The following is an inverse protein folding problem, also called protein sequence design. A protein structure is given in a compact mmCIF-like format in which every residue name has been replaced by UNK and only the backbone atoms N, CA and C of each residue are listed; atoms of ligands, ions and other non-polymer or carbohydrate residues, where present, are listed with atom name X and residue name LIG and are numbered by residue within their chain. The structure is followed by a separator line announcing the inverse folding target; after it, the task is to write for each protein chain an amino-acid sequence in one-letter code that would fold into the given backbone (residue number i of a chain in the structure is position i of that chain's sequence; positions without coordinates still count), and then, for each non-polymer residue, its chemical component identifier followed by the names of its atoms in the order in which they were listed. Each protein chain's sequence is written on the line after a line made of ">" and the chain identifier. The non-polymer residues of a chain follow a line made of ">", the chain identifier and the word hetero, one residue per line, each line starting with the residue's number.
data_IF_373206459678
#
_entry.id   IF_373206459678
#
_cell.length_a   1.000
_cell.length_b   1.000
_cell.length_c   1.000
_cell.angle_alpha   90.00
_cell.angle_beta   90.00
_cell.angle_gamma   90.00
#
_symmetry.space_group_name_H-M   'P 1'
#
loop_
_entity.id
_entity.type
_entity.pdbx_description
1 polymer ?
#
# COMPACT_ATOMS: atom_id res chain seq x y z
N UNK A 1 5.09 -49.71 5.68
CA UNK A 1 5.96 -48.44 5.40
C UNK A 1 5.38 -47.44 6.16
N UNK A 2 6.48 -47.43 7.30
CA UNK A 2 6.24 -46.63 8.49
C UNK A 2 6.63 -45.28 8.07
N UNK A 3 5.46 -44.32 8.02
CA UNK A 3 6.06 -42.62 7.57
C UNK A 3 6.75 -42.19 8.86
N UNK A 4 7.55 -41.25 8.97
CA UNK A 4 7.99 -40.76 10.35
C UNK A 4 7.93 -39.82 10.42
N UNK A 5 7.24 -39.88 11.69
CA UNK A 5 6.57 -38.35 12.28
C UNK A 5 7.77 -37.47 12.20
N UNK A 6 9.09 -37.56 12.19
CA UNK A 6 9.95 -36.39 11.98
C UNK A 6 10.15 -36.28 10.61
N UNK A 7 9.84 -36.91 9.58
CA UNK A 7 9.84 -36.31 8.23
C UNK A 7 8.44 -35.50 7.83
N UNK A 8 7.37 -36.05 8.34
CA UNK A 8 6.23 -35.05 8.04
C UNK A 8 6.53 -33.94 8.51
N UNK A 9 7.12 -33.92 10.00
CA UNK A 9 7.02 -32.21 10.15
C UNK A 9 7.91 -31.92 9.45
N UNK A 10 9.28 -32.23 8.94
CA UNK A 10 10.34 -31.23 8.41
C UNK A 10 9.83 -31.24 6.78
N UNK A 11 8.68 -31.88 6.23
CA UNK A 11 7.99 -31.66 4.77
C UNK A 11 7.46 -30.03 5.11
N UNK A 12 6.04 -30.78 6.25
CA UNK A 12 5.35 -29.29 6.47
C UNK A 12 6.18 -28.09 7.15
N UNK A 13 7.43 -28.00 7.78
CA UNK A 13 7.88 -26.71 7.97
C UNK A 13 8.63 -26.09 6.44
N UNK A 14 9.10 -27.28 6.15
CA UNK A 14 9.90 -26.60 4.63
C UNK A 14 8.69 -25.94 3.82
N UNK A 15 7.20 -26.64 3.71
CA UNK A 15 5.89 -25.76 3.14
C UNK A 15 5.72 -24.79 3.55
N UNK A 16 5.67 -24.25 4.78
CA UNK A 16 5.34 -23.21 5.66
C UNK A 16 6.28 -22.15 5.02
N UNK A 17 7.88 -22.66 4.94
CA UNK A 17 8.71 -21.64 4.26
C UNK A 17 8.42 -20.93 2.90
N UNK A 18 7.95 -21.78 2.15
CA UNK A 18 7.50 -21.60 0.59
C UNK A 18 6.68 -21.07 0.33
N UNK A 19 5.78 -20.44 1.26
CA UNK A 19 4.58 -19.35 0.96
C UNK A 19 5.45 -18.31 0.58
N UNK A 20 4.71 -18.17 -0.75
CA UNK A 20 5.59 -16.80 -0.99
C UNK A 20 4.52 -15.57 -0.15
N UNK A 21 5.90 -14.47 0.57
CA UNK A 21 4.75 -13.32 0.94
C UNK A 21 4.41 -12.79 0.31
N UNK A 22 3.15 -12.56 -0.13
CA UNK A 22 2.31 -11.72 -1.05
C UNK A 22 2.15 -10.92 -0.40
N UNK A 23 3.00 -9.62 -0.07
CA UNK A 23 2.41 -8.50 0.23
C UNK A 23 1.96 -8.57 -1.15
N UNK A 24 0.26 -8.40 -0.79
CA UNK A 24 -0.67 -7.73 -2.11
C UNK A 24 -0.29 -6.60 -1.63
N UNK A 25 0.11 -6.17 -2.61
CA UNK A 25 0.58 -4.63 -3.37
C UNK A 25 -1.33 -3.89 -2.89
N UNK A 26 -1.64 -3.58 -1.91
CA UNK A 26 -2.99 -2.68 -1.85
C UNK A 26 -2.27 -1.66 -2.31
N UNK A 27 -2.96 -1.72 -3.45
CA UNK A 27 -3.16 -0.70 -4.89
C UNK A 27 -3.41 0.93 -3.76
N UNK A 28 -2.86 1.66 -4.15
CA UNK A 28 -2.49 3.55 -3.10
C UNK A 28 -4.13 4.14 -3.67
N UNK A 29 -5.29 3.38 -4.27
CA UNK A 29 -5.84 4.22 -4.78
C UNK A 29 -5.87 4.25 -6.03
N UNK A 30 -4.99 4.46 -7.14
CA UNK A 30 -4.28 4.65 -8.20
C UNK A 30 -3.95 3.22 -8.78
N UNK A 31 -3.31 3.40 -10.30
CA UNK A 31 -3.10 2.77 -10.81
C UNK A 31 -1.35 1.54 -10.53
N UNK A 32 -0.58 0.59 -11.08
CA UNK A 32 -0.01 0.04 -10.40
C UNK A 32 1.47 0.64 -10.84
N UNK A 33 1.33 1.27 -12.37
CA UNK A 33 2.61 2.44 -12.36
C UNK A 33 2.91 3.58 -11.79
N UNK A 34 1.92 4.15 -11.61
CA UNK A 34 1.99 5.36 -10.85
C UNK A 34 2.05 5.54 -9.12
N UNK A 35 1.22 3.90 -8.67
CA UNK A 35 1.48 3.34 -7.55
C UNK A 35 2.67 3.76 -7.13
N UNK A 36 3.91 2.59 -8.28
CA UNK A 36 5.49 2.28 -8.07
C UNK A 36 6.15 3.48 -8.39
N UNK A 37 5.87 4.57 -9.38
CA UNK A 37 6.80 5.75 -9.12
C UNK A 37 6.90 6.74 -7.79
N UNK A 38 5.44 6.62 -6.83
CA UNK A 38 5.27 7.21 -5.93
C UNK A 38 6.19 6.35 -4.86
N UNK A 39 6.20 4.82 -5.01
CA UNK A 39 6.89 4.44 -3.94
C UNK A 39 8.35 4.71 -4.74
N UNK A 40 8.79 4.99 -5.19
CA UNK A 40 10.61 5.07 -5.59
C UNK A 40 10.82 6.80 -5.23
N UNK A 41 9.69 7.54 -5.40
CA UNK A 41 10.42 8.68 -4.63
C UNK A 41 10.60 8.87 -3.50
N UNK A 42 9.34 8.37 -2.45
CA UNK A 42 9.79 7.98 -0.63
C UNK A 42 10.88 6.99 -1.03
N UNK A 43 11.32 6.08 -1.46
CA UNK A 43 12.26 5.10 -1.59
C UNK A 43 13.81 5.88 -1.35
N UNK A 44 14.06 7.29 -2.93
CA UNK A 44 14.87 7.65 -2.34
C UNK A 44 15.11 9.15 -1.55
N UNK A 45 14.02 9.77 -1.95
CA UNK A 45 14.12 11.23 -0.89
C UNK A 45 13.44 11.03 0.66
N UNK A 46 12.51 10.02 0.86
CA UNK A 46 12.01 10.17 2.12
C UNK A 46 12.09 8.47 3.08
N UNK A 47 13.52 7.92 2.54
CA UNK A 47 13.56 6.35 3.01
C UNK A 47 12.95 6.21 4.57
N UNK A 48 13.35 6.73 5.13
CA UNK A 48 12.98 6.49 6.34
C UNK A 48 11.09 6.44 7.17
N UNK A 49 10.50 6.92 6.19
CA UNK A 49 9.13 7.09 5.85
C UNK A 49 8.25 5.82 5.07
N UNK A 50 8.76 5.34 3.97
CA UNK A 50 8.37 4.14 2.66
C UNK A 50 7.65 3.29 3.83
N UNK A 51 7.57 2.85 5.14
CA UNK A 51 7.19 1.79 5.93
C UNK A 51 5.95 2.44 6.22
N UNK A 52 6.14 3.12 6.73
CA UNK A 52 4.33 4.33 6.90
C UNK A 52 3.48 5.05 5.87
N UNK A 53 4.21 5.53 4.87
CA UNK A 53 3.45 5.70 3.52
C UNK A 53 2.58 4.19 2.80
N UNK A 54 3.54 3.04 2.85
CA UNK A 54 2.85 2.22 2.39
C UNK A 54 1.52 1.79 3.30
N UNK A 55 1.67 2.06 4.56
CA UNK A 55 0.46 1.76 5.52
C UNK A 55 -0.81 2.79 5.14
N UNK A 56 -0.36 4.14 4.76
CA UNK A 56 -1.34 5.12 4.33
C UNK A 56 -1.99 4.61 2.90
N UNK A 57 -1.46 3.66 1.62
CA UNK A 57 -1.82 2.72 0.72
C UNK A 57 -2.79 1.88 1.40
N UNK A 58 -2.00 0.85 2.07
CA UNK A 58 -3.25 -0.14 1.98
C UNK A 58 -4.10 0.67 2.92
N UNK A 59 -4.09 0.57 3.89
CA UNK A 59 -5.47 1.88 4.81
C UNK A 59 -6.26 2.30 3.36
N UNK A 60 -5.87 3.11 2.80
CA UNK A 60 -6.79 3.71 1.11
C UNK A 60 -7.01 2.66 0.45
N UNK A 61 -6.25 1.63 -0.50
CA UNK A 61 -7.11 0.59 -0.80
C UNK A 61 -8.14 -0.16 -0.46
N UNK A 62 -7.93 -0.58 1.24
CA UNK A 62 -9.16 -1.44 1.89
C UNK A 62 -10.36 -0.59 1.74
N UNK A 63 -10.46 0.76 2.14
CA UNK A 63 -11.42 1.93 2.06
C UNK A 63 -12.05 2.06 0.71
N UNK A 64 -11.70 1.95 -0.28
CA UNK A 64 -11.89 1.33 -1.60
C UNK A 64 -12.42 0.35 -1.84
N UNK A 65 -12.14 -1.20 -1.11
CA UNK A 65 -12.44 -2.16 -1.42
C UNK A 65 -13.70 -2.17 -0.04
N UNK A 66 -13.83 -1.28 0.82
CA UNK A 66 -15.37 -1.75 1.88
C UNK A 66 -15.80 -0.69 0.86
N UNK A 67 -16.41 0.10 -0.10
CA UNK A 67 -17.12 0.68 -0.88
C UNK A 67 -17.45 1.86 -0.15
N UNK A 68 -16.64 1.73 0.80
CA UNK A 68 -16.88 3.61 1.22
C UNK A 68 -16.53 4.95 0.11
N UNK A 69 -17.39 5.86 0.31
CA UNK A 69 -17.53 7.34 0.08
C UNK A 69 -16.23 7.43 -0.68
N UNK A 70 -15.21 7.52 -2.27
CA UNK A 70 -14.25 7.46 -2.50
C UNK A 70 -13.55 8.74 -2.00
N UNK A 71 -14.47 10.00 -2.24
CA UNK A 71 -13.93 11.12 -1.38
C UNK A 71 -13.37 11.36 0.05
N UNK A 72 -13.99 10.56 0.90
CA UNK A 72 -13.84 10.37 1.81
C UNK A 72 -12.49 9.27 2.24
N UNK A 73 -11.94 8.56 1.21
CA UNK A 73 -11.23 7.44 1.75
C UNK A 73 -9.48 8.51 0.90
N UNK A 74 -9.91 9.09 0.11
CA UNK A 74 -8.65 10.43 -0.37
C UNK A 74 -8.45 11.46 0.54
N UNK A 75 -9.18 12.01 1.40
CA UNK A 75 -9.56 12.43 2.58
C UNK A 75 -8.39 12.13 3.45
N UNK A 76 -8.95 10.92 3.66
CA UNK A 76 -8.14 10.10 5.13
C UNK A 76 -6.93 9.19 4.52
N UNK A 77 -6.00 8.93 3.36
CA UNK A 77 -5.29 9.21 2.30
C UNK A 77 -4.39 10.18 2.34
N UNK A 78 -4.93 11.88 2.49
CA UNK A 78 -4.17 13.14 1.96
C UNK A 78 -3.71 13.35 3.63
N UNK A 79 -4.32 12.96 4.73
CA UNK A 79 -4.48 13.28 6.35
C UNK A 79 -3.18 12.60 6.31
N UNK A 80 -3.16 11.18 6.29
CA UNK A 80 -2.17 10.01 6.92
C UNK A 80 -0.94 10.56 6.03
N UNK A 81 -0.97 11.04 4.88
CA UNK A 81 0.40 11.28 4.34
C UNK A 81 1.16 12.67 4.87
N UNK A 82 0.28 13.60 4.80
CA UNK A 82 0.53 15.01 5.76
C UNK A 82 1.14 14.65 6.73
N UNK A 83 0.84 14.25 7.49
CA UNK A 83 0.83 13.49 9.06
C UNK A 83 2.14 12.68 8.93
N UNK A 84 2.60 12.30 8.58
CA UNK A 84 3.78 11.70 8.14
C UNK A 84 5.11 12.36 7.24
N UNK A 85 4.59 13.60 6.83
CA UNK A 85 5.38 14.40 6.33
C UNK A 85 5.54 15.53 7.34
N UNK A 86 4.84 15.99 7.79
CA UNK A 86 5.02 16.79 8.89
C UNK A 86 5.84 16.21 9.78
N UNK A 87 6.14 16.05 10.20
CA UNK A 87 7.33 15.16 10.95
C UNK A 87 8.76 15.29 10.33
N UNK A 88 8.83 16.02 9.17
CA UNK A 88 10.06 15.95 8.11
C UNK A 88 9.98 17.22 7.50
N UNK A 89 11.31 18.20 7.28
CA UNK A 89 11.21 19.33 6.42
C UNK A 89 11.83 18.97 4.86
N UNK A 90 11.72 19.96 4.06
CA UNK A 90 11.98 19.49 2.60
C UNK A 90 11.60 18.65 1.47
N UNK A 91 12.15 17.99 0.61
CA UNK A 91 11.31 16.73 -0.12
C UNK A 91 9.73 16.28 -0.14
N UNK A 92 9.98 15.60 1.23
CA UNK A 92 8.98 14.90 1.75
C UNK A 92 7.70 15.53 1.77
N UNK A 93 7.94 16.68 2.59
CA UNK A 93 6.14 17.64 2.57
C UNK A 93 5.99 17.60 1.13
N UNK A 94 6.66 17.99 0.33
CA UNK A 94 6.33 18.22 -1.33
C UNK A 94 6.00 17.04 -2.00
N UNK A 95 6.39 16.07 -1.55
CA UNK A 95 5.96 14.28 -2.65
C UNK A 95 4.49 14.07 -1.35
N UNK A 96 4.25 14.27 -0.06
CA UNK A 96 3.01 14.63 0.58
C UNK A 96 1.65 14.82 -0.21
N UNK A 97 2.06 16.32 -0.80
CA UNK A 97 1.17 16.79 -1.45
C UNK A 97 0.80 16.48 -2.45
N UNK A 98 1.79 16.44 -3.39
CA UNK A 98 1.16 16.24 -5.07
C UNK A 98 0.74 14.46 -5.12
N UNK A 99 1.08 13.34 -3.85
CA UNK A 99 0.83 12.41 -3.68
C UNK A 99 -1.19 12.34 -3.26
N UNK A 100 -1.08 13.34 -2.59
CA UNK A 100 -2.71 13.55 -1.94
C UNK A 100 -3.27 14.28 -3.05
N UNK A 101 -2.48 15.22 -4.36
CA UNK A 101 -3.31 15.42 -5.41
C UNK A 101 -3.61 14.25 -6.30
N UNK A 102 -2.75 13.58 -6.77
CA UNK A 102 -2.79 12.27 -7.65
C UNK A 102 -3.59 11.46 -7.57
N UNK A 103 -3.83 11.05 -5.93
CA UNK A 103 -5.00 10.44 -5.67
C UNK A 103 -6.43 10.97 -5.72
N UNK A 104 -6.44 12.25 -5.26
CA UNK A 104 -8.12 13.07 -5.37
C UNK A 104 -8.10 13.25 -7.08
N UNK A 105 -7.29 13.41 -7.62
CA UNK A 105 -7.59 13.63 -9.08
C UNK A 105 -7.96 12.11 -10.20
N UNK A 106 -7.57 10.90 -9.73
CA UNK A 106 -7.55 9.73 -10.39
C UNK A 106 -8.78 8.60 -9.82
N UNK A 107 -9.14 9.39 -8.07
CA UNK A 107 -9.72 8.30 -7.07
C UNK A 107 -11.21 7.75 -7.72
N UNK A 108 -11.97 9.12 -7.89
CA UNK A 108 -12.81 8.49 -8.11
C UNK A 108 -12.95 7.16 -9.73
N UNK A 109 -12.31 7.65 -10.62
CA UNK A 109 -12.18 6.93 -11.68
C UNK A 109 -11.42 5.00 -11.19
N UNK A 110 -10.45 5.11 -10.32
CA UNK A 110 -9.59 4.21 -10.01
C UNK A 110 -10.77 2.85 -8.36
N UNK A 111 -12.01 4.28 -8.22
CA UNK A 111 -12.60 3.54 -7.24
C UNK A 111 -14.04 2.54 -7.95
N UNK A 112 -14.31 3.19 -9.23
CA UNK A 112 -15.13 3.20 -10.05
C UNK A 112 -14.51 1.64 -10.86
N UNK A 113 -13.50 1.48 -11.25
CA UNK A 113 -12.84 0.36 -11.72
C UNK A 113 -12.33 -0.78 -10.73
N UNK A 114 -12.50 -0.75 -9.42
CA UNK A 114 -11.71 -1.36 -8.56
C UNK A 114 -13.01 -2.40 -7.81
N UNK A 115 -14.34 -1.76 -8.53
CA UNK A 115 -15.66 -1.92 -8.58
C UNK A 115 -16.28 -2.88 -8.93
N UNK A 116 -16.17 -3.01 -10.14
CA UNK A 116 -16.47 -3.54 -11.42
C UNK A 116 -15.56 -5.06 -11.73
N UNK A 117 -15.07 -5.69 -10.61
CA UNK A 117 -13.93 -6.69 -10.69
C UNK A 117 -15.05 -7.62 -9.67
#
# INVERSE_FOLDING_TARGET
>A
MFYNNKLLKFFLLAALSLIPKSSSRLICGIDVFTGTIMEMHIKFDCRKRLGAHRKCCTAHGVCYKLKMPWKECDKKYCECVHEIAEKVRGKCKNHAKNFCKIVKDNGRFVYHLLQKG
#
